data_IF_369843857221
#
_entry.id   IF_369843857221
#
_cell.length_a   1.000
_cell.length_b   1.000
_cell.length_c   1.000
_cell.angle_alpha   90.00
_cell.angle_beta   90.00
_cell.angle_gamma   90.00
#
_symmetry.space_group_name_H-M   'P 1'
#
loop_
_entity.id
_entity.type
_entity.pdbx_description
1 polymer ?
#
# COMPACT_ATOMS: atom_id res chain seq x y z
N UNK A 1 27.55 1.39 -7.31
CA UNK A 1 27.82 2.60 -6.83
C UNK A 1 26.86 3.63 -7.50
N UNK A 2 25.91 4.09 -6.53
CA UNK A 2 24.83 5.21 -6.86
C UNK A 2 23.91 4.97 -5.19
N UNK A 3 24.39 5.47 -4.37
CA UNK A 3 23.43 5.37 -3.61
C UNK A 3 22.31 6.31 -3.73
N UNK A 4 20.83 5.88 -3.88
CA UNK A 4 19.78 6.68 -4.26
C UNK A 4 19.96 7.79 -3.26
N UNK A 5 20.38 9.04 -3.41
CA UNK A 5 19.83 10.02 -2.57
C UNK A 5 18.90 10.65 -2.11
N UNK A 6 17.97 10.49 -1.02
CA UNK A 6 17.08 10.61 -1.08
C UNK A 6 16.60 11.67 -1.40
N UNK A 7 15.99 12.51 -2.15
CA UNK A 7 15.64 13.69 -2.52
C UNK A 7 14.46 14.20 -1.73
N UNK A 8 14.59 15.09 -1.00
CA UNK A 8 13.80 15.57 0.21
C UNK A 8 12.59 16.30 -0.42
N UNK A 9 11.02 15.33 -0.36
CA UNK A 9 10.45 15.78 0.10
C UNK A 9 9.75 17.11 0.58
N UNK A 10 10.10 18.10 0.09
CA UNK A 10 9.71 19.61 1.09
C UNK A 10 8.08 19.39 1.59
N UNK A 11 7.45 18.80 0.77
CA UNK A 11 5.68 18.73 1.16
C UNK A 11 5.01 17.24 0.41
N UNK A 12 4.65 16.40 1.16
CA UNK A 12 3.31 15.55 0.22
C UNK A 12 2.40 16.19 -0.90
N UNK A 13 2.73 16.01 -2.03
CA UNK A 13 1.32 16.05 -3.13
C UNK A 13 -0.22 16.04 -2.49
N UNK A 14 -1.33 16.48 -3.61
CA UNK A 14 -2.62 16.58 -3.24
C UNK A 14 -3.15 14.96 -3.00
N UNK A 15 -3.95 14.64 -2.47
CA UNK A 15 -4.36 13.23 -3.09
C UNK A 15 -4.57 13.02 -4.07
N UNK A 16 -4.41 11.41 -4.75
CA UNK A 16 -5.04 11.42 -6.44
C UNK A 16 -6.31 11.15 -6.35
N UNK A 17 -6.95 11.53 -7.28
CA UNK A 17 -8.64 12.00 -7.77
C UNK A 17 -9.08 10.55 -7.85
N UNK A 18 -10.51 10.50 -7.61
CA UNK A 18 -11.39 8.90 -7.24
C UNK A 18 -11.21 8.27 -8.74
N UNK A 19 -11.09 9.48 -9.90
CA UNK A 19 -10.65 8.57 -11.32
C UNK A 19 -9.58 7.71 -11.59
N UNK A 20 -8.47 8.30 -10.37
CA UNK A 20 -7.30 7.18 -10.42
C UNK A 20 -7.96 5.76 -10.26
N UNK A 21 -8.52 5.64 -9.11
CA UNK A 21 -8.85 4.71 -8.43
C UNK A 21 -9.77 3.55 -8.97
N UNK A 22 -11.18 4.36 -9.76
CA UNK A 22 -12.12 3.85 -10.66
C UNK A 22 -11.55 3.64 -11.97
N UNK A 23 -10.64 2.20 -11.78
CA UNK A 23 -10.11 1.45 -13.11
C UNK A 23 -9.85 0.14 -12.46
N UNK A 24 -9.82 -0.71 -13.39
CA UNK A 24 -8.81 -1.87 -12.92
C UNK A 24 -8.29 -2.19 -12.35
N UNK A 25 -7.76 -3.17 -10.98
CA UNK A 25 -6.78 -3.13 -10.04
C UNK A 25 -5.51 -3.44 -10.51
N UNK A 26 -5.42 -4.08 -11.80
CA UNK A 26 -3.96 -4.20 -12.49
C UNK A 26 -3.43 -3.01 -13.10
N UNK A 27 -4.17 -2.27 -13.42
CA UNK A 27 -3.68 -0.63 -13.72
C UNK A 27 -3.64 -0.05 -12.28
N UNK A 28 -4.57 0.21 -11.83
CA UNK A 28 -4.27 0.99 -10.37
C UNK A 28 -2.98 0.65 -9.67
N UNK A 29 -3.06 -0.92 -9.54
CA UNK A 29 -1.45 -1.15 -8.94
C UNK A 29 -0.38 -0.83 -9.21
N UNK A 30 -0.29 -1.09 -10.82
CA UNK A 30 0.85 -0.53 -11.57
C UNK A 30 1.22 0.61 -11.08
N UNK A 31 0.21 1.52 -11.95
CA UNK A 31 0.38 3.21 -11.37
C UNK A 31 0.80 3.47 -9.77
N UNK A 32 0.36 2.62 -9.36
CA UNK A 32 0.38 3.15 -7.58
C UNK A 32 1.96 3.13 -7.57
N UNK A 33 2.74 1.93 -7.87
CA UNK A 33 4.10 1.72 -7.90
C UNK A 33 4.70 3.60 -8.02
N UNK A 34 5.89 3.65 -6.97
CA UNK A 34 6.32 4.86 -7.24
C UNK A 34 5.40 6.35 -6.44
N UNK A 35 3.97 5.81 -6.34
CA UNK A 35 3.75 7.06 -5.50
C UNK A 35 3.56 6.62 -3.69
N UNK A 36 3.24 8.14 -3.50
CA UNK A 36 3.54 7.99 -1.80
C UNK A 36 2.63 8.34 -0.91
N UNK A 37 2.22 7.34 0.00
CA UNK A 37 1.18 7.06 0.58
C UNK A 37 1.96 8.07 2.23
N UNK A 38 0.58 8.95 2.50
CA UNK A 38 0.92 9.87 3.52
C UNK A 38 0.13 9.51 4.17
N UNK A 39 0.83 9.73 5.67
CA UNK A 39 -0.22 10.07 7.32
C UNK A 39 -0.35 11.36 7.90
N UNK A 40 -1.35 12.36 7.93
CA UNK A 40 -0.88 13.53 8.44
C UNK A 40 -1.59 13.50 10.28
N UNK A 41 -1.06 13.47 11.26
CA UNK A 41 -1.75 13.58 12.38
C UNK A 41 -0.83 14.91 13.10
N UNK A 42 -1.80 15.95 13.44
CA UNK A 42 -1.14 17.16 14.02
C UNK A 42 -0.06 17.68 13.18
N UNK A 43 1.17 17.47 13.96
CA UNK A 43 1.72 18.07 13.40
C UNK A 43 3.17 17.24 12.58
N UNK A 44 2.76 16.33 12.84
CA UNK A 44 3.52 14.88 12.29
C UNK A 44 3.37 14.57 11.07
N UNK A 45 4.15 14.11 10.26
CA UNK A 45 3.87 13.66 8.78
C UNK A 45 4.85 12.42 8.50
N UNK A 46 4.43 11.44 7.80
CA UNK A 46 4.40 10.44 7.17
C UNK A 46 4.49 10.26 6.03
N UNK A 47 5.23 9.80 5.55
CA UNK A 47 5.21 9.55 4.57
C UNK A 47 6.36 8.73 3.38
N UNK A 48 5.80 7.51 2.72
CA UNK A 48 6.69 6.68 2.34
C UNK A 48 6.30 6.21 0.51
N UNK A 49 7.14 5.75 -0.66
CA UNK A 49 7.02 5.90 -1.33
C UNK A 49 6.35 4.23 -1.25
N UNK A 50 5.47 3.63 -2.34
CA UNK A 50 4.58 2.62 -2.81
C UNK A 50 5.27 2.06 -3.90
N UNK A 51 6.74 0.75 -3.26
CA UNK A 51 7.15 -0.09 -3.64
C UNK A 51 7.00 -1.45 -4.32
N UNK A 52 5.61 -2.09 -3.60
CA UNK A 52 5.25 -3.52 -3.70
C UNK A 52 3.82 -3.10 -3.59
N UNK A 53 2.82 -3.67 -4.34
CA UNK A 53 1.67 -4.02 -4.32
C UNK A 53 1.07 -5.45 -4.82
N UNK A 54 -0.45 -5.94 -4.60
CA UNK A 54 -0.69 -7.00 -5.17
C UNK A 54 -2.01 -6.50 -5.36
N UNK A 55 -2.85 -7.29 -6.44
CA UNK A 55 -3.68 -6.70 -6.84
C UNK A 55 -5.31 -7.88 -6.97
N UNK A 56 -6.09 -7.60 -6.36
CA UNK A 56 -7.35 -8.64 -6.37
C UNK A 56 -8.44 -8.21 -7.44
N UNK A 57 -9.11 -9.38 -8.25
CA UNK A 57 -9.86 -8.65 -9.25
C UNK A 57 -11.31 -8.81 -8.45
N UNK A 58 -11.90 -8.89 -7.63
CA UNK A 58 -12.91 -9.21 -6.86
C UNK A 58 -13.99 -10.36 -7.11
N UNK A 59 -14.64 -10.98 -7.39
CA UNK A 59 -15.29 -12.24 -8.07
C UNK A 59 -14.56 -13.02 -8.24
N UNK A 60 -13.91 -12.33 -9.44
CA UNK A 60 -13.29 -13.48 -10.84
C UNK A 60 -11.75 -13.89 -10.56
N UNK A 61 -11.41 -13.55 -8.92
CA UNK A 61 -10.41 -14.41 -7.94
C UNK A 61 -10.37 -14.56 -6.81
N UNK A 62 -10.67 -16.06 -7.00
CA UNK A 62 -10.75 -16.85 -5.99
C UNK A 62 -9.57 -16.85 -4.58
N UNK A 63 -8.86 -15.93 -4.40
CA UNK A 63 -8.23 -15.50 -3.53
C UNK A 63 -8.21 -13.99 -3.02
N UNK A 64 -9.49 -13.29 -3.56
CA UNK A 64 -9.89 -12.41 -2.77
C UNK A 64 -11.29 -12.14 -2.02
N UNK A 65 -11.13 -11.42 -1.07
CA UNK A 65 -12.06 -10.98 -0.09
C UNK A 65 -13.36 -11.50 -0.27
N UNK A 66 -13.70 -10.43 -2.04
CA UNK A 66 -14.89 -10.77 -2.82
C UNK A 66 -15.23 -11.81 -3.97
N UNK A 67 -14.55 -13.06 -3.69
CA UNK A 67 -14.54 -13.68 -4.36
C UNK A 67 -16.21 -14.56 -4.22
N UNK A 68 -16.62 -14.60 -3.11
CA UNK A 68 -17.75 -14.69 -2.61
C UNK A 68 -19.00 -13.71 -2.31
N UNK A 69 -18.52 -12.80 -3.30
CA UNK A 69 -19.51 -11.79 -3.16
C UNK A 69 -19.62 -10.79 -1.73
N UNK A 70 -20.41 -10.32 -1.29
CA UNK A 70 -20.41 -8.86 -0.55
C UNK A 70 -21.15 -9.16 0.89
N UNK A 71 -20.46 -8.67 1.68
CA UNK A 71 -19.86 -9.49 3.22
C UNK A 71 -20.37 -8.11 4.15
N UNK A 72 -20.71 -8.20 5.22
CA UNK A 72 -20.31 -6.55 6.21
C UNK A 72 -19.09 -6.45 6.20
N UNK A 73 -18.07 -7.70 6.15
CA UNK A 73 -16.38 -7.49 6.41
C UNK A 73 -15.70 -6.75 4.66
N UNK A 74 -16.36 -7.04 4.08
CA UNK A 74 -15.47 -6.47 2.51
C UNK A 74 -16.38 -5.51 2.00
N UNK A 75 -17.96 -4.94 2.39
CA UNK A 75 -18.44 -4.04 2.32
C UNK A 75 -17.99 -2.92 1.47
N UNK A 76 -16.88 -2.55 1.97
CA UNK A 76 -15.85 -1.39 1.44
C UNK A 76 -15.30 -1.62 0.06
N UNK A 77 -15.15 -2.92 -0.42
CA UNK A 77 -14.55 -3.34 -1.96
C UNK A 77 -15.89 -3.30 -2.91
N UNK A 78 -16.95 -3.18 -2.18
CA UNK A 78 -18.50 -2.80 -2.98
C UNK A 78 -18.81 -1.28 -2.94
N UNK A 79 -18.06 -0.55 -2.29
CA UNK A 79 -18.35 0.95 -2.70
C UNK A 79 -17.63 1.94 -3.96
N UNK A 80 -18.00 2.99 -3.57
CA UNK A 80 -17.05 3.62 -4.65
C UNK A 80 -15.15 4.01 -4.67
N UNK A 81 -14.33 3.70 -5.49
CA UNK A 81 -13.46 3.68 -5.20
C UNK A 81 -12.52 4.75 -5.29
N UNK A 82 -11.16 4.08 -4.27
CA UNK A 82 -10.19 5.47 -3.66
C UNK A 82 -10.22 4.87 -1.95
N UNK A 83 -11.24 4.26 -1.75
CA UNK A 83 -11.53 3.96 -0.07
C UNK A 83 -10.86 3.04 0.36
N UNK A 84 -9.93 3.04 1.55
CA UNK A 84 -8.81 2.06 2.56
C UNK A 84 -10.31 0.95 2.76
N UNK A 85 -9.74 0.39 2.30
CA UNK A 85 -10.15 -1.40 3.15
C UNK A 85 -9.17 -2.05 3.90
N UNK A 86 -9.93 -1.74 5.45
CA UNK A 86 -8.38 -2.24 6.76
C UNK A 86 -9.29 -3.55 7.09
N UNK A 87 -8.25 -4.69 7.25
CA UNK A 87 -8.65 -5.73 7.44
C UNK A 87 -7.77 -6.57 8.57
N UNK A 88 -8.12 -7.31 9.52
CA UNK A 88 -7.12 -8.29 10.88
C UNK A 88 -6.20 -8.70 9.84
N UNK A 89 -5.20 -9.57 10.10
CA UNK A 89 -4.59 -10.43 9.23
C UNK A 89 -3.83 -11.39 11.08
N UNK A 90 -4.12 -12.51 11.15
CA UNK A 90 -3.46 -13.46 11.62
C UNK A 90 -3.00 -13.37 13.20
N UNK A 91 -4.14 -12.59 13.68
CA UNK A 91 -4.43 -12.39 14.99
C UNK A 91 -3.93 -10.84 15.62
N UNK A 92 -2.87 -10.25 14.80
CA UNK A 92 -1.64 -9.36 15.36
C UNK A 92 -1.58 -8.22 14.21
N UNK A 93 -1.94 -7.95 13.28
CA UNK A 93 -1.45 -7.02 12.37
C UNK A 93 -2.78 -6.75 11.73
N UNK A 94 -2.83 -5.45 10.96
CA UNK A 94 -3.44 -4.73 9.87
C UNK A 94 -3.30 -4.82 8.36
N UNK A 95 -3.92 -4.53 7.40
CA UNK A 95 -3.56 -4.76 6.08
C UNK A 95 -3.75 -3.03 5.26
N UNK A 96 -3.43 -2.87 4.37
CA UNK A 96 -3.99 -1.68 3.58
C UNK A 96 -4.00 -2.02 2.14
N UNK A 97 -5.92 -2.15 1.90
CA UNK A 97 -6.46 -2.24 0.77
C UNK A 97 -6.76 -0.89 0.12
N UNK A 98 -6.92 -0.33 -1.13
CA UNK A 98 -7.38 0.97 -1.88
C UNK A 98 -8.56 0.02 -2.56
N UNK A 99 -10.14 0.45 -2.64
CA UNK A 99 -10.78 -0.35 -3.70
C UNK A 99 -10.47 0.45 -4.67
N UNK A 100 -10.84 0.01 -5.71
CA UNK A 100 -10.63 -0.03 -7.21
C UNK A 100 -12.24 -0.34 -8.12
N UNK A 101 -12.37 0.26 -9.30
CA UNK A 101 -13.85 -0.20 -10.18
C UNK A 101 -14.86 0.80 -9.45
N UNK A 102 -15.76 1.06 -10.63
CA UNK A 102 -17.05 1.61 -10.01
C UNK A 102 -17.62 1.12 -8.97
N UNK A 103 -18.44 2.24 -8.24
CA UNK A 103 -19.56 1.32 -7.64
C UNK A 103 -20.38 0.52 -7.11
N UNK A 104 -20.83 -0.55 -6.71
CA UNK A 104 -21.38 -1.63 -6.84
C UNK A 104 -19.95 -3.14 -7.14
N UNK A 105 -18.83 -2.61 -8.06
CA UNK A 105 -18.02 -3.30 -8.43
C UNK A 105 -17.07 -3.94 -7.15
N UNK A 106 -16.56 -4.93 -6.53
CA UNK A 106 -15.83 -5.34 -6.16
C UNK A 106 -14.30 -5.64 -6.69
N UNK A 107 -13.16 -4.53 -6.11
CA UNK A 107 -11.85 -4.98 -6.64
C UNK A 107 -10.96 -3.99 -5.80
N UNK A 108 -9.66 -4.04 -5.66
CA UNK A 108 -8.71 -3.27 -5.01
C UNK A 108 -6.97 -4.05 -5.18
N UNK A 109 -6.03 -3.12 -4.63
CA UNK A 109 -4.97 -3.22 -4.27
C UNK A 109 -4.20 -3.05 -3.27
N UNK A 110 -3.64 -4.51 -2.50
CA UNK A 110 -3.24 -4.38 -1.42
C UNK A 110 -1.93 -3.50 -1.45
N UNK A 111 -1.49 -2.74 -0.51
CA UNK A 111 -0.42 -2.07 -0.09
C UNK A 111 0.45 -2.92 0.61
N UNK A 112 1.26 -3.43 -0.05
CA UNK A 112 2.51 -4.69 0.47
C UNK A 112 4.43 -3.99 0.86
N UNK A 113 5.00 -2.93 0.36
CA UNK A 113 5.69 -2.29 1.01
C UNK A 113 5.60 -1.03 0.99
N UNK A 114 6.73 -0.32 1.52
CA UNK A 114 6.97 1.47 1.31
C UNK A 114 8.22 1.63 1.23
N UNK A 115 8.78 2.62 0.98
CA UNK A 115 10.13 2.84 1.06
C UNK A 115 10.11 4.23 1.86
N UNK A 116 10.70 4.50 3.41
CA UNK A 116 10.28 5.31 3.80
C UNK A 116 10.86 6.64 3.26
N UNK A 117 10.00 7.70 3.57
CA UNK A 117 10.66 8.85 3.12
C UNK A 117 10.67 10.32 3.95
N UNK A 118 9.67 10.18 5.17
CA UNK A 118 9.37 11.38 5.73
C UNK A 118 8.98 10.84 7.50
N UNK A 119 9.23 11.42 8.08
CA UNK A 119 8.92 10.98 9.67
C UNK A 119 9.09 8.94 9.65
N UNK A 120 10.73 8.98 9.74
CA UNK A 120 11.13 7.17 9.46
C UNK A 120 11.04 7.57 11.55
N UNK A 121 11.56 8.08 12.35
CA UNK A 121 11.59 8.33 13.66
C UNK A 121 10.25 8.09 14.15
N UNK A 122 9.10 8.91 13.65
CA UNK A 122 8.28 8.69 13.84
C UNK A 122 7.36 6.82 13.34
N UNK A 123 7.72 6.79 12.61
CA UNK A 123 7.08 5.28 11.92
C UNK A 123 8.14 4.47 12.86
N UNK A 124 9.26 4.85 13.23
CA UNK A 124 9.81 3.57 14.31
C UNK A 124 9.18 3.44 15.37
N UNK A 125 8.78 4.78 16.37
CA UNK A 125 8.15 4.74 17.42
C UNK A 125 6.52 4.37 17.50
N UNK A 126 5.91 4.20 16.24
CA UNK A 126 4.61 3.74 16.66
C UNK A 126 4.35 2.31 16.36
N UNK A 127 5.58 1.75 15.63
CA UNK A 127 5.81 0.11 15.92
C UNK A 127 6.67 -0.31 17.00
N UNK A 128 7.19 0.88 18.01
CA UNK A 128 8.00 0.31 19.31
C UNK A 128 9.39 -0.36 19.06
N UNK A 129 10.32 0.68 17.82
CA UNK A 129 11.12 -0.03 17.32
C UNK A 129 12.19 1.43 17.45
N UNK A 130 13.40 0.73 17.67
CA UNK A 130 15.06 1.76 18.09
C UNK A 130 15.85 1.43 16.71
N UNK A 131 16.24 2.43 16.08
CA UNK A 131 16.36 2.41 14.91
C UNK A 131 18.21 2.25 14.98
N UNK A 132 18.91 1.26 14.88
CA UNK A 132 20.64 1.06 15.36
C UNK A 132 21.16 0.79 14.08
N UNK A 133 20.86 1.18 12.48
CA UNK A 133 21.25 1.13 11.54
C UNK A 133 20.18 1.05 10.09
N UNK A 134 21.01 1.02 8.86
CA UNK A 134 20.37 0.42 8.02
C UNK A 134 19.28 -0.41 7.70
N UNK A 135 19.94 -1.56 7.99
CA UNK A 135 18.80 -2.82 8.13
C UNK A 135 17.53 -2.85 9.03
N UNK A 136 17.26 -1.94 10.04
CA UNK A 136 16.51 -1.84 11.03
C UNK A 136 15.04 -1.00 9.67
N UNK A 137 16.00 -0.02 8.86
CA UNK A 137 14.95 0.39 8.00
C UNK A 137 13.98 0.08 7.31
N UNK A 138 14.60 -1.01 6.77
CA UNK A 138 14.25 -1.89 5.64
C UNK A 138 13.08 -3.01 6.72
N UNK A 139 13.06 -2.71 7.84
CA UNK A 139 12.25 -3.33 8.79
C UNK A 139 11.26 -2.84 9.16
N UNK A 140 11.27 -1.64 8.59
CA UNK A 140 9.66 -0.54 9.25
C UNK A 140 8.76 -1.05 8.16
N UNK A 141 8.61 -1.28 7.42
CA UNK A 141 7.76 -1.03 5.93
C UNK A 141 7.97 -2.32 4.82
N UNK A 142 8.49 -2.93 5.23
CA UNK A 142 8.48 -4.38 4.68
C UNK A 142 7.62 -5.19 4.71
N UNK A 143 6.68 -4.79 4.27
CA UNK A 143 5.76 -6.29 4.45
C UNK A 143 4.36 -5.59 4.81
N UNK A 144 3.12 -5.87 4.22
CA UNK A 144 1.52 -5.12 4.47
C UNK A 144 1.40 -5.17 5.96
N UNK A 145 1.60 -5.76 7.12
CA UNK A 145 1.13 -5.76 8.61
C UNK A 145 2.55 -4.53 8.95
N UNK A 146 3.25 -4.94 8.60
CA UNK A 146 4.74 -3.81 9.32
C UNK A 146 4.63 -1.67 8.95
N UNK A 147 4.09 -2.09 7.31
CA UNK A 147 3.50 -0.82 7.05
C UNK A 147 2.48 0.04 7.77
N UNK A 148 1.70 -1.05 8.12
CA UNK A 148 0.30 -1.01 8.73
C UNK A 148 0.87 0.00 9.89
N UNK A 149 0.84 -1.29 10.81
CA UNK A 149 1.73 -0.31 12.11
C UNK A 149 2.32 1.00 11.90
N UNK A 150 3.51 0.97 11.24
CA UNK A 150 4.36 2.36 10.97
C UNK A 150 3.85 3.37 11.04
N UNK A 151 2.19 3.28 10.03
CA UNK A 151 1.49 4.11 9.77
C UNK A 151 0.59 4.77 10.56
N UNK A 152 0.66 3.90 11.77
CA UNK A 152 -0.50 4.05 12.78
C UNK A 152 -2.51 3.56 12.27
N UNK A 153 -2.41 2.50 11.40
CA UNK A 153 -3.00 1.89 10.37
C UNK A 153 -4.25 1.18 11.09
N UNK A 154 -5.41 1.29 11.41
CA UNK A 154 -6.37 0.02 12.08
C UNK A 154 -7.55 0.51 11.17
N UNK A 155 -8.14 -0.59 11.67
CA UNK A 155 -9.40 -1.24 10.87
C UNK A 155 -10.38 0.47 11.66
N UNK A 156 -10.46 0.84 13.52
CA UNK A 156 -11.47 1.24 13.83
C UNK A 156 -10.87 2.97 13.34
N UNK A 157 -10.18 3.34 13.25
CA UNK A 157 -9.57 4.70 12.36
C UNK A 157 -9.76 4.73 10.72
N UNK A 158 -9.00 3.88 9.94
CA UNK A 158 -9.06 3.99 8.49
C UNK A 158 -9.81 2.95 7.82
N UNK A 159 -10.67 2.08 8.36
CA UNK A 159 -11.64 0.85 6.94
C UNK A 159 -12.59 1.74 6.77
N UNK A 160 -12.58 1.89 5.71
CA UNK A 160 -14.13 3.05 4.40
C UNK A 160 -13.42 4.54 4.63
N UNK A 161 -12.06 4.93 5.07
CA UNK A 161 -11.72 5.98 4.79
C UNK A 161 -11.44 6.53 3.21
N UNK A 162 -12.38 7.86 3.02
CA UNK A 162 -11.92 8.25 1.53
C UNK A 162 -10.68 9.06 1.40
N UNK A 163 -9.77 8.14 0.67
CA UNK A 163 -8.29 8.68 0.04
C UNK A 163 -8.27 9.67 -0.92
N UNK A 164 -9.45 10.10 -1.31
CA UNK A 164 -9.07 10.86 -2.30
C UNK A 164 -9.46 12.09 -1.93
N UNK A 165 -10.25 12.57 -0.50
CA UNK A 165 -10.41 14.06 -0.02
C UNK A 165 -9.16 14.99 0.40
N UNK A 166 -9.23 16.09 0.11
CA UNK A 166 -8.47 17.09 0.49
C UNK A 166 -7.78 17.68 1.53
N UNK A 167 -8.86 16.95 2.59
CA UNK A 167 -8.62 17.03 3.93
C UNK A 167 -8.96 15.49 4.73
N UNK A 168 -8.39 14.74 3.84
CA UNK A 168 -8.06 13.14 4.87
C UNK A 168 -6.64 12.95 4.98
N UNK A 169 -6.62 12.70 6.31
CA UNK A 169 -5.45 12.51 7.15
C UNK A 169 -4.38 11.01 6.68
N UNK A 170 -4.91 10.43 5.30
CA UNK A 170 -4.15 9.12 5.02
C UNK A 170 -4.37 9.31 3.41
N UNK A 171 -3.74 8.84 2.78
CA UNK A 171 -3.94 9.25 1.35
C UNK A 171 -2.85 9.13 0.09
N UNK A 172 -2.50 9.40 -0.90
CA UNK A 172 -1.63 8.44 -2.14
C UNK A 172 -1.36 9.86 -2.68
N UNK A 173 0.04 10.30 -2.70
CA UNK A 173 0.26 11.49 -3.45
C UNK A 173 0.90 11.23 -4.89
N UNK A 174 0.98 11.95 -5.57
CA UNK A 174 1.91 11.90 -7.02
C UNK A 174 3.08 12.93 -6.70
N UNK A 175 3.93 12.60 -6.20
CA UNK A 175 5.71 13.20 -6.60
C UNK A 175 6.19 13.17 -7.99
N UNK A 176 4.92 12.66 -9.10
CA UNK A 176 6.08 12.66 -10.29
C UNK A 176 7.59 11.10 -10.24
N UNK A 177 7.59 11.01 -9.38
CA UNK A 177 8.23 10.07 -9.51
C UNK A 177 8.13 8.96 -10.54
N UNK A 178 9.09 8.22 -10.94
CA UNK A 178 8.46 7.27 -12.71
C UNK A 178 9.59 5.93 -11.96
N UNK A 179 9.27 4.40 -11.55
CA UNK A 179 9.80 3.71 -11.57
C UNK A 179 10.88 3.32 -12.69
N UNK A 180 11.72 3.10 -12.80
CA UNK A 180 12.81 2.91 -13.74
C UNK A 180 12.42 1.42 -14.43
N UNK A 181 12.14 0.41 -13.66
CA UNK A 181 11.53 -0.83 -14.10
C UNK A 181 10.84 -1.19 -12.87
N UNK A 182 9.52 -2.16 -13.82
CA UNK A 182 8.52 -2.78 -12.90
C UNK A 182 8.49 -4.30 -13.15
N UNK A 183 8.87 -5.27 -11.92
CA UNK A 183 8.64 -6.57 -12.25
C UNK A 183 7.11 -6.67 -11.81
N UNK A 184 6.80 -7.86 -12.65
CA UNK A 184 5.13 -8.63 -12.41
C UNK A 184 5.34 -9.80 -11.83
N UNK A 185 4.87 -10.63 -10.55
CA UNK A 185 5.28 -11.55 -10.36
C UNK A 185 3.92 -12.83 -9.73
N UNK A 186 4.37 -13.57 -8.70
CA UNK A 186 3.06 -14.28 -8.07
C UNK A 186 2.97 -13.21 -6.52
N UNK A 187 1.42 -13.17 -5.92
CA UNK A 187 1.26 -13.01 -4.56
C UNK A 187 1.51 -13.73 -3.71
N UNK A 188 1.90 -13.39 -2.71
CA UNK A 188 2.69 -13.79 -1.69
C UNK A 188 1.40 -14.56 -0.42
N UNK A 189 1.87 -15.34 0.23
CA UNK A 189 0.76 -15.96 1.54
C UNK A 189 -0.98 -16.65 0.74
N UNK A 190 -0.89 -16.47 -0.69
CA UNK A 190 -2.19 -16.90 -1.02
C UNK A 190 -2.18 -18.21 -1.71
N UNK A 191 -3.33 -19.18 -1.34
CA UNK A 191 -3.18 -20.66 -1.65
C UNK A 191 -3.91 -20.53 -2.92
N UNK A 192 -5.09 -19.88 -2.92
CA UNK A 192 -5.86 -19.81 -4.55
C UNK A 192 -5.57 -19.47 -5.42
N UNK A 193 -5.44 -19.63 -6.80
CA UNK A 193 -5.20 -18.64 -7.61
C UNK A 193 -3.64 -18.19 -7.49
N UNK A 194 -2.53 -18.89 -7.22
CA UNK A 194 -1.43 -18.31 -6.63
C UNK A 194 -0.45 -17.92 -7.77
N UNK A 195 -0.31 -18.58 -8.37
CA UNK A 195 0.14 -18.66 -9.70
C UNK A 195 -0.20 -17.83 -11.08
N UNK A 196 -0.99 -16.80 -10.80
CA UNK A 196 -1.74 -15.61 -11.03
C UNK A 196 -0.51 -14.41 -10.88
N UNK A 197 0.28 -13.80 -12.30
CA UNK A 197 0.95 -12.39 -12.07
C UNK A 197 0.41 -11.40 -11.23
N UNK A 198 -0.31 -11.61 -10.36
CA UNK A 198 -0.95 -10.38 -9.59
C UNK A 198 -0.29 -9.55 -8.57
N UNK A 199 1.31 -9.44 -8.50
CA UNK A 199 1.90 -9.02 -7.92
C UNK A 199 2.95 -8.25 -8.40
N UNK A 200 2.77 -6.58 -8.08
CA UNK A 200 3.95 -5.79 -8.71
C UNK A 200 5.25 -5.37 -7.80
N UNK A 201 6.19 -5.24 -8.46
CA UNK A 201 7.36 -4.51 -7.38
C UNK A 201 8.50 -3.60 -7.92
N UNK A 202 9.03 -2.53 -7.63
CA UNK A 202 9.90 -1.80 -8.27
C UNK A 202 11.19 -2.41 -8.03
N UNK A 203 11.86 -2.84 -9.22
CA UNK A 203 12.83 -3.91 -9.20
C UNK A 203 13.99 -3.04 -8.53
N UNK A 204 14.61 -4.09 -7.73
CA UNK A 204 16.37 -3.25 -7.24
C UNK A 204 15.89 -2.50 -5.62
N UNK A 205 14.68 -2.20 -5.81
CA UNK A 205 14.49 -1.61 -3.93
C UNK A 205 14.71 -2.56 -3.19
N UNK A 206 15.65 -2.27 -2.13
CA UNK A 206 15.88 -3.00 -1.28
C UNK A 206 14.68 -3.04 -0.05
N UNK A 207 12.97 -1.98 0.03
CA UNK A 207 12.07 -2.54 0.23
C UNK A 207 11.45 -3.32 0.25
N UNK A 208 11.37 -3.80 -0.86
CA UNK A 208 10.37 -5.22 -1.41
C UNK A 208 10.29 -5.93 -0.33
N UNK A 209 9.51 -6.61 -0.17
CA UNK A 209 8.88 -7.66 0.78
C UNK A 209 9.12 -8.72 0.24
N UNK A 210 9.56 -10.37 1.36
CA UNK A 210 9.84 -11.33 0.62
C UNK A 210 11.40 -11.55 -0.06
N UNK A 211 11.31 -12.91 -0.72
CA UNK A 211 12.49 -13.43 -1.60
C UNK A 211 13.71 -12.24 -1.82
N UNK A 212 14.64 -11.88 -1.42
CA UNK A 212 15.70 -11.23 -1.54
C UNK A 212 16.16 -11.26 -3.44
N UNK A 213 15.87 -12.36 -4.09
CA UNK A 213 16.25 -12.65 -5.50
C UNK A 213 15.60 -11.41 -6.45
N UNK A 214 14.56 -10.48 -5.79
CA UNK A 214 13.47 -9.63 -6.71
C UNK A 214 14.55 -8.09 -6.12
N UNK A 215 15.76 -8.29 -5.24
CA UNK A 215 16.28 -6.73 -4.62
C UNK A 215 17.52 -7.08 -5.86
N UNK A 216 18.17 -7.89 -6.23
CA UNK A 216 18.90 -7.95 -6.89
C UNK A 216 18.91 -7.70 -8.44
#
# INVERSE_FOLDING_TARGET
MGSAELRPLNQPGKPLPRAFYNRDPRSVGRDLLGKVLVRRQGRKLRAARIVEIEAYLGQGDPAAHAACGRTPRNAVLFGPPGHAYVYFIYGNHYCLNISCLPDGMAGCVLVRALEPLIGIEEMAQERGLSLNGSGDLRKLTSGPGRLADAFGITRERDNGKDLTRINSDLFVADDHYTPSRVLTTVRIGIVKAASRPLRYVIAGNEFVSGLRRLIA
#
